data_IF_205428342375
#
_entry.id   IF_205428342375
#
_cell.length_a   1.000
_cell.length_b   1.000
_cell.length_c   1.000
_cell.angle_alpha   90.00
_cell.angle_beta   90.00
_cell.angle_gamma   90.00
#
_symmetry.space_group_name_H-M   'P 1'
#
loop_
_entity.id
_entity.type
_entity.pdbx_description
1 polymer ?
#
# COMPACT_ATOMS: atom_id res chain seq x y z
N UNK A 1 -33.13 -12.18 -43.05
CA UNK A 1 -32.13 -11.30 -42.79
C UNK A 1 -30.93 -11.29 -41.91
N UNK A 2 -30.90 -12.00 -41.18
CA UNK A 2 -29.52 -11.62 -40.32
C UNK A 2 -28.78 -12.42 -40.59
N UNK A 3 -28.31 -12.67 -41.62
CA UNK A 3 -27.32 -13.79 -42.67
C UNK A 3 -26.21 -12.39 -43.34
N UNK A 4 -26.75 -11.30 -43.92
CA UNK A 4 -25.97 -10.29 -45.02
C UNK A 4 -25.09 -9.72 -43.57
N UNK A 5 -25.34 -8.97 -42.83
CA UNK A 5 -24.61 -8.57 -41.95
C UNK A 5 -23.50 -8.89 -41.50
N UNK A 6 -23.57 -10.04 -41.00
CA UNK A 6 -22.24 -11.06 -40.93
C UNK A 6 -21.23 -10.85 -41.86
N UNK A 7 -21.71 -10.94 -43.45
CA UNK A 7 -20.84 -11.40 -44.20
C UNK A 7 -20.30 -9.79 -45.10
N UNK A 8 -21.00 -8.78 -44.68
CA UNK A 8 -20.30 -7.52 -44.79
C UNK A 8 -19.16 -6.87 -43.57
N UNK A 9 -19.28 -7.29 -42.49
CA UNK A 9 -18.18 -7.26 -41.23
C UNK A 9 -17.41 -8.24 -41.56
N UNK A 10 -17.25 -9.23 -42.41
CA UNK A 10 -16.32 -10.26 -42.54
C UNK A 10 -15.07 -9.39 -44.14
N UNK A 11 -16.13 -8.41 -44.72
CA UNK A 11 -15.75 -7.64 -45.52
C UNK A 11 -15.09 -6.62 -45.49
N UNK A 12 -15.21 -6.12 -43.63
CA UNK A 12 -14.60 -4.74 -44.11
C UNK A 12 -13.35 -5.00 -43.14
N UNK A 13 -13.10 -6.21 -42.83
CA UNK A 13 -11.67 -6.93 -41.71
C UNK A 13 -10.42 -6.96 -43.04
N UNK A 14 -11.21 -7.47 -44.60
CA UNK A 14 -10.43 -7.02 -46.25
C UNK A 14 -9.66 -6.16 -46.35
N UNK A 15 -10.37 -4.92 -45.92
CA UNK A 15 -9.40 -3.69 -46.33
C UNK A 15 -8.76 -2.85 -45.05
N UNK A 16 -7.74 -3.74 -44.68
CA UNK A 16 -6.76 -3.30 -43.65
C UNK A 16 -6.07 -2.29 -44.40
N UNK A 17 -5.69 -1.30 -44.21
CA UNK A 17 -4.99 0.11 -44.79
C UNK A 17 -3.13 -0.14 -44.15
N UNK A 18 -2.28 -0.20 -44.89
CA UNK A 18 -1.01 -0.31 -44.54
C UNK A 18 -0.33 0.77 -44.30
N UNK A 19 0.11 1.18 -43.68
CA UNK A 19 0.68 2.53 -43.03
C UNK A 19 2.21 2.26 -42.68
N UNK A 20 3.17 2.65 -42.82
CA UNK A 20 4.25 2.81 -42.45
C UNK A 20 4.50 3.72 -40.91
N UNK A 21 4.55 2.82 -39.91
CA UNK A 21 4.84 3.26 -38.51
C UNK A 21 5.73 4.38 -38.32
N UNK A 22 5.76 5.73 -38.21
CA UNK A 22 6.82 6.74 -37.85
C UNK A 22 6.70 7.11 -36.21
N UNK A 23 7.76 7.47 -35.82
CA UNK A 23 8.06 7.84 -34.46
C UNK A 23 7.47 9.19 -34.65
N UNK A 24 7.00 10.01 -33.23
CA UNK A 24 6.70 11.46 -33.71
C UNK A 24 7.61 12.10 -33.46
N UNK A 25 9.03 11.99 -33.36
CA UNK A 25 10.27 12.61 -33.11
C UNK A 25 10.20 13.64 -33.96
N UNK A 26 10.12 13.32 -35.39
CA UNK A 26 10.02 14.25 -36.33
C UNK A 26 8.62 15.45 -35.87
N UNK A 27 8.29 15.45 -34.99
CA UNK A 27 6.93 16.52 -34.76
C UNK A 27 7.46 16.94 -33.75
N UNK A 28 8.16 16.61 -33.19
CA UNK A 28 8.40 17.38 -31.29
C UNK A 28 9.26 18.60 -31.46
N UNK A 29 8.59 19.81 -31.96
CA UNK A 29 9.25 21.18 -31.16
C UNK A 29 8.51 21.75 -30.50
N UNK A 30 6.78 21.41 -30.25
CA UNK A 30 5.88 22.64 -30.52
C UNK A 30 4.31 22.14 -29.49
N UNK A 31 4.83 20.42 -29.33
CA UNK A 31 3.21 19.65 -27.74
C UNK A 31 3.96 19.19 -26.93
N UNK A 32 4.26 19.42 -25.76
CA UNK A 32 4.32 19.36 -24.32
C UNK A 32 3.35 18.42 -23.70
N UNK A 33 3.02 17.30 -25.21
CA UNK A 33 2.10 16.29 -24.39
C UNK A 33 2.58 14.87 -24.81
N UNK A 34 2.61 13.92 -23.71
CA UNK A 34 3.53 12.47 -24.12
C UNK A 34 2.28 11.65 -24.60
N UNK A 35 1.19 11.42 -24.59
CA UNK A 35 -0.18 11.05 -24.37
C UNK A 35 -1.51 10.32 -25.61
N UNK A 36 -0.89 11.40 -26.76
CA UNK A 36 -2.03 11.77 -27.58
C UNK A 36 -2.27 10.46 -28.44
N UNK A 37 -3.53 10.22 -29.62
CA UNK A 37 -3.93 9.20 -30.36
C UNK A 37 -3.31 9.61 -31.64
N UNK A 38 -3.61 8.40 -32.24
CA UNK A 38 -2.56 8.57 -33.75
C UNK A 38 -3.39 9.24 -34.46
N UNK A 39 -2.18 9.70 -35.45
CA UNK A 39 -2.10 10.76 -36.43
C UNK A 39 -2.32 10.29 -37.48
N UNK A 40 -3.15 10.51 -38.71
CA UNK A 40 -3.67 9.61 -40.21
C UNK A 40 -3.15 10.50 -41.37
N UNK A 41 -3.19 10.49 -42.44
CA UNK A 41 -3.18 10.46 -43.53
C UNK A 41 -4.73 11.21 -44.03
N UNK A 42 -4.54 12.23 -44.87
CA UNK A 42 -6.31 13.11 -45.03
C UNK A 42 -6.85 11.75 -46.28
N UNK A 43 -6.39 10.97 -47.10
CA UNK A 43 -6.90 10.19 -47.48
C UNK A 43 -7.40 8.79 -46.64
N UNK A 44 -7.23 9.09 -45.69
CA UNK A 44 -7.98 7.70 -45.03
C UNK A 44 -9.76 8.83 -44.39
N UNK A 45 -9.53 10.01 -44.47
CA UNK A 45 -10.44 10.75 -43.71
C UNK A 45 -11.47 10.65 -44.89
N UNK A 46 -11.12 10.52 -46.53
CA UNK A 46 -11.86 10.71 -47.21
C UNK A 46 -12.49 9.48 -47.52
N UNK A 47 -11.86 8.32 -47.40
CA UNK A 47 -12.60 7.09 -47.63
C UNK A 47 -13.18 6.78 -46.23
N UNK A 48 -13.19 6.73 -45.25
CA UNK A 48 -14.11 6.97 -44.03
C UNK A 48 -15.31 7.55 -44.15
N UNK A 49 -15.50 9.03 -44.60
CA UNK A 49 -16.31 9.74 -45.17
C UNK A 49 -17.32 8.94 -45.54
N UNK A 50 -16.93 8.35 -46.60
CA UNK A 50 -18.21 7.62 -47.36
C UNK A 50 -18.60 6.34 -46.71
N UNK A 51 -18.24 5.73 -44.99
CA UNK A 51 -19.03 4.33 -44.67
C UNK A 51 -19.52 4.92 -43.50
N UNK A 52 -19.93 6.18 -43.26
CA UNK A 52 -21.10 6.43 -42.50
C UNK A 52 -20.59 6.11 -40.94
N UNK A 53 -19.82 6.42 -40.52
CA UNK A 53 -18.79 5.67 -39.47
C UNK A 53 -19.74 6.94 -38.15
N UNK A 54 -19.70 6.27 -37.12
CA UNK A 54 -20.17 6.62 -36.08
C UNK A 54 -19.23 7.78 -34.97
N UNK A 55 -19.21 8.87 -34.91
CA UNK A 55 -18.11 9.40 -34.09
C UNK A 55 -17.92 9.26 -32.63
N UNK A 56 -17.41 8.56 -32.10
CA UNK A 56 -15.45 8.98 -32.15
C UNK A 56 -15.01 7.40 -33.00
N UNK A 57 -14.45 8.06 -34.11
CA UNK A 57 -13.92 6.98 -34.68
C UNK A 57 -12.76 6.56 -34.02
N UNK A 58 -12.96 5.22 -34.00
CA UNK A 58 -11.80 4.38 -32.94
C UNK A 58 -11.29 3.02 -34.65
N UNK A 59 -9.98 2.71 -34.34
CA UNK A 59 -9.16 2.61 -35.04
C UNK A 59 -8.68 0.90 -34.33
N UNK A 60 -8.07 0.03 -35.06
CA UNK A 60 -7.56 -1.32 -34.74
C UNK A 60 -6.13 -1.29 -35.42
N UNK A 61 -5.21 -1.51 -34.72
CA UNK A 61 -3.91 -1.24 -35.48
C UNK A 61 -3.55 -2.59 -35.40
N UNK A 62 -2.65 -3.40 -35.93
CA UNK A 62 -2.19 -4.40 -36.07
C UNK A 62 -1.31 -4.73 -36.72
N UNK A 63 -0.58 -5.35 -35.76
CA UNK A 63 1.22 -5.64 -36.51
C UNK A 63 0.70 -7.33 -37.34
N UNK A 64 0.84 -7.24 -38.26
CA UNK A 64 0.58 -8.89 -38.73
C UNK A 64 1.72 -10.10 -38.16
N UNK A 65 2.66 -9.02 -38.73
CA UNK A 65 4.15 -10.23 -37.72
C UNK A 65 4.19 -10.64 -37.21
N UNK A 66 4.00 -10.21 -36.00
CA UNK A 66 3.68 -10.40 -34.65
C UNK A 66 2.19 -10.80 -33.73
N UNK A 67 1.96 -10.91 -34.72
CA UNK A 67 0.07 -10.97 -33.95
C UNK A 67 -0.56 -9.79 -33.01
N UNK A 68 0.12 -8.86 -33.04
CA UNK A 68 -0.67 -8.20 -32.05
C UNK A 68 -1.54 -7.01 -32.84
N UNK A 69 -2.68 -6.88 -31.75
CA UNK A 69 -3.60 -5.39 -32.09
C UNK A 69 -3.30 -4.92 -30.72
N UNK A 70 -3.56 -3.24 -31.22
CA UNK A 70 -4.30 -2.65 -30.20
C UNK A 70 -5.08 -1.54 -31.03
N UNK A 71 -5.79 -0.74 -29.67
CA UNK A 71 -7.02 0.09 -30.52
C UNK A 71 -6.68 1.84 -30.18
N UNK A 72 -7.00 2.54 -30.75
CA UNK A 72 -6.63 4.04 -30.42
C UNK A 72 -7.69 4.84 -31.47
N UNK A 73 -8.21 6.04 -30.93
CA UNK A 73 -8.60 6.84 -31.83
C UNK A 73 -7.60 7.81 -32.64
N UNK A 74 -8.10 8.49 -33.32
CA UNK A 74 -7.66 9.67 -34.59
C UNK A 74 -7.94 10.98 -33.56
N UNK A 75 -6.91 11.66 -33.54
CA UNK A 75 -6.78 13.35 -33.59
C UNK A 75 -7.09 13.88 -34.88
N UNK A 76 -6.07 13.92 -36.14
CA UNK A 76 -6.45 14.34 -36.53
C UNK A 76 -5.59 13.38 -37.91
N UNK A 77 -6.14 14.44 -39.01
CA UNK A 77 -5.72 14.01 -40.63
C UNK A 77 -4.63 14.37 -41.17
N UNK A 78 -3.58 14.78 -40.73
CA UNK A 78 -2.72 15.89 -41.36
C UNK A 78 -1.02 15.08 -41.48
N UNK A 79 -1.04 13.07 -42.05
CA UNK A 79 0.20 12.75 -42.20
C UNK A 79 0.49 12.25 -43.50
N UNK A 80 1.54 12.41 -43.57
CA UNK A 80 1.80 12.12 -45.18
C UNK A 80 1.11 11.05 -45.57
N UNK A 81 0.85 10.89 -46.95
CA UNK A 81 -0.13 9.29 -47.94
C UNK A 81 1.05 8.32 -47.20
N UNK A 82 0.65 7.32 -46.79
CA UNK A 82 1.16 6.02 -46.54
C UNK A 82 2.05 5.98 -45.40
N UNK A 83 2.00 6.98 -44.53
CA UNK A 83 2.31 6.91 -43.07
C UNK A 83 1.38 6.96 -42.04
N UNK A 84 1.94 6.73 -41.17
CA UNK A 84 0.74 6.71 -39.73
C UNK A 84 2.18 7.54 -38.34
N UNK A 85 1.49 7.97 -37.67
CA UNK A 85 2.66 8.40 -36.62
C UNK A 85 1.63 8.31 -35.35
N UNK A 86 1.94 6.92 -34.58
CA UNK A 86 1.71 6.61 -33.34
C UNK A 86 2.89 6.86 -31.72
N UNK A 87 2.71 6.61 -30.57
CA UNK A 87 2.98 7.14 -29.55
C UNK A 87 4.04 5.87 -29.60
N UNK A 88 5.12 6.28 -29.32
CA UNK A 88 6.54 5.21 -28.77
C UNK A 88 5.85 4.23 -27.66
N UNK A 89 5.04 4.31 -26.91
CA UNK A 89 4.51 2.99 -26.10
C UNK A 89 3.35 2.23 -26.70
N UNK A 90 2.55 3.06 -28.21
CA UNK A 90 1.94 2.27 -28.86
C UNK A 90 2.81 1.22 -30.01
N UNK A 91 3.90 1.64 -29.96
CA UNK A 91 4.69 0.90 -30.57
C UNK A 91 5.18 -0.51 -30.32
N UNK A 92 5.56 -0.24 -28.73
CA UNK A 92 6.30 -1.04 -28.23
C UNK A 92 5.34 -2.22 -27.89
N UNK A 93 3.85 -1.75 -27.72
CA UNK A 93 2.97 -2.78 -27.51
C UNK A 93 2.61 -3.64 -28.60
N UNK A 94 2.80 -2.89 -29.49
CA UNK A 94 2.50 -3.79 -30.85
C UNK A 94 3.86 -4.45 -31.36
N UNK A 95 4.90 -4.31 -30.85
CA UNK A 95 6.11 -4.58 -30.83
C UNK A 95 6.59 -4.07 -32.20
N UNK A 96 6.53 -2.87 -32.92
CA UNK A 96 7.17 -2.50 -33.94
C UNK A 96 7.85 -1.68 -34.24
N UNK A 97 9.13 -1.48 -34.59
CA UNK A 97 9.94 -0.33 -34.74
C UNK A 97 9.59 0.27 -36.36
N UNK A 98 10.61 1.20 -35.61
CA UNK A 98 9.98 2.33 -36.82
C UNK A 98 10.42 2.42 -38.72
N UNK A 99 9.27 2.73 -39.34
CA UNK A 99 9.29 2.00 -40.62
C UNK A 99 8.50 1.33 -40.94
N UNK A 100 8.16 0.06 -40.10
CA UNK A 100 7.89 -1.49 -40.24
C UNK A 100 5.90 -1.08 -40.39
N UNK A 101 5.45 -1.83 -41.13
CA UNK A 101 3.45 -1.92 -41.57
C UNK A 101 3.07 -1.86 -40.72
N UNK A 102 2.25 -1.45 -40.24
CA UNK A 102 0.95 -1.82 -39.47
C UNK A 102 -0.36 -1.38 -40.39
N UNK A 103 -1.00 -2.59 -40.40
CA UNK A 103 -2.40 -2.79 -40.63
C UNK A 103 -3.41 -2.09 -39.96
N UNK A 104 -4.12 -0.80 -40.77
CA UNK A 104 -5.52 -0.09 -39.82
C UNK A 104 -6.72 -0.46 -40.48
N UNK A 105 -7.29 -0.83 -39.29
CA UNK A 105 -9.03 -1.06 -39.65
C UNK A 105 -9.85 -0.26 -38.94
N UNK A 106 -11.12 0.42 -39.15
CA UNK A 106 -12.05 0.96 -38.71
C UNK A 106 -12.60 0.15 -37.87
N UNK A 107 -13.08 0.21 -36.28
CA UNK A 107 -13.79 -0.96 -35.58
C UNK A 107 -14.79 -0.03 -34.49
N UNK A 108 -15.96 -0.25 -34.95
CA UNK A 108 -16.73 0.16 -33.92
C UNK A 108 -16.68 -0.83 -32.28
N UNK A 109 -16.35 0.21 -31.29
CA UNK A 109 -15.99 -0.71 -30.10
C UNK A 109 -17.73 -0.53 -28.79
N UNK A 110 -18.43 -1.42 -27.79
CA UNK A 110 -18.58 -0.96 -27.60
C UNK A 110 -18.38 -0.56 -26.01
N UNK A 111 -19.15 0.44 -25.55
CA UNK A 111 -18.87 0.79 -24.05
C UNK A 111 -18.40 0.35 -23.03
N UNK A 112 -17.64 0.32 -22.73
CA UNK A 112 -16.31 -0.49 -21.43
C UNK A 112 -17.32 -0.31 -19.91
N UNK A 113 -17.95 -1.29 -19.49
CA UNK A 113 -18.09 -1.53 -18.02
C UNK A 113 -17.62 -1.99 -16.68
N UNK A 114 -16.48 -2.80 -17.23
CA UNK A 114 -15.58 -2.83 -16.31
C UNK A 114 -13.99 -3.51 -17.05
N UNK A 115 -13.15 -2.25 -16.41
CA UNK A 115 -11.33 -3.22 -16.62
C UNK A 115 -10.89 -3.02 -15.34
N UNK A 116 -9.57 -4.48 -15.68
CA UNK A 116 -8.94 -5.48 -14.36
C UNK A 116 -7.34 -4.70 -14.73
N UNK A 117 -6.32 -3.99 -13.53
CA UNK A 117 -5.55 -3.37 -14.33
C UNK A 117 -4.36 -4.29 -13.54
N UNK A 118 -2.86 -4.48 -14.08
CA UNK A 118 -2.09 -5.03 -13.59
C UNK A 118 -0.79 -4.10 -13.65
N UNK A 119 -0.34 -3.33 -12.06
CA UNK A 119 0.41 -2.76 -12.50
C UNK A 119 1.75 -3.34 -12.15
N UNK A 120 2.91 -3.08 -13.08
CA UNK A 120 3.90 -3.44 -13.45
C UNK A 120 5.40 -3.52 -12.41
N UNK A 121 4.89 -2.39 -11.30
CA UNK A 121 6.17 -1.89 -10.31
C UNK A 121 5.60 -1.73 -8.76
N UNK A 122 6.16 -2.02 -7.99
CA UNK A 122 5.90 -2.49 -6.90
C UNK A 122 5.70 -0.73 -5.87
N UNK A 123 6.41 0.02 -6.75
CA UNK A 123 6.17 1.51 -6.14
C UNK A 123 4.90 2.31 -6.50
N UNK A 124 3.93 1.45 -6.98
CA UNK A 124 2.24 1.61 -7.41
C UNK A 124 1.89 1.72 -6.00
N UNK A 125 2.21 0.66 -5.11
CA UNK A 125 1.54 0.94 -3.82
C UNK A 125 2.06 1.88 -2.94
N UNK A 126 2.81 3.00 -3.04
CA UNK A 126 2.79 4.00 -2.58
C UNK A 126 1.99 5.04 -3.02
N UNK A 127 1.09 4.59 -3.86
CA UNK A 127 0.40 5.62 -4.40
C UNK A 127 -1.22 5.76 -3.50
N UNK A 128 -1.14 7.09 -2.49
CA UNK A 128 -2.72 7.07 -1.78
C UNK A 128 -3.64 7.12 -1.98
N UNK A 129 -3.96 7.58 -4.11
CA UNK A 129 -5.42 7.12 -4.41
C UNK A 129 -5.04 6.71 -5.87
N UNK A 130 -5.12 5.28 -6.35
CA UNK A 130 -4.30 4.70 -7.35
C UNK A 130 -5.51 5.07 -8.37
N UNK A 131 -6.75 4.79 -8.32
CA UNK A 131 -7.83 4.64 -8.85
C UNK A 131 -8.23 6.21 -9.18
N UNK A 132 -7.98 7.14 -8.55
CA UNK A 132 -8.04 8.63 -9.20
C UNK A 132 -6.70 9.12 -10.39
N UNK A 133 -5.71 8.55 -10.07
CA UNK A 133 -4.38 8.82 -10.66
C UNK A 133 -4.80 8.04 -12.15
N UNK A 134 -5.47 6.78 -12.17
CA UNK A 134 -5.96 6.04 -13.24
C UNK A 134 -6.79 6.71 -14.08
N UNK A 135 -8.06 7.21 -13.38
CA UNK A 135 -9.25 7.62 -14.05
C UNK A 135 -9.12 9.46 -14.71
N UNK A 136 -7.72 10.09 -13.94
CA UNK A 136 -7.54 11.21 -14.43
C UNK A 136 -6.58 10.93 -15.88
N UNK A 137 -5.90 9.91 -16.06
CA UNK A 137 -4.72 9.34 -16.93
C UNK A 137 -5.80 8.69 -18.21
N UNK A 138 -6.83 8.10 -17.90
CA UNK A 138 -7.96 7.40 -18.83
C UNK A 138 -8.70 8.66 -19.49
N UNK A 139 -8.86 10.12 -18.67
CA UNK A 139 -9.96 10.72 -19.54
C UNK A 139 -8.92 11.14 -21.13
N UNK A 140 -7.26 10.71 -21.34
CA UNK A 140 -6.54 11.06 -22.15
C UNK A 140 -6.71 9.62 -23.53
N UNK A 141 -7.20 8.91 -23.18
CA UNK A 141 -7.53 7.71 -23.48
C UNK A 141 -8.86 7.57 -24.20
N UNK A 142 -9.23 7.04 -25.30
CA UNK A 142 -10.45 6.99 -26.24
C UNK A 142 -11.20 5.49 -26.24
N UNK A 143 -9.90 4.36 -25.85
CA UNK A 143 -10.15 3.35 -25.77
C UNK A 143 -9.33 2.12 -25.31
N UNK A 144 -9.66 0.98 -25.23
CA UNK A 144 -8.92 0.46 -23.97
C UNK A 144 -8.64 -1.39 -24.49
N UNK A 145 -7.54 -2.13 -24.73
CA UNK A 145 -7.38 -3.10 -25.26
C UNK A 145 -6.88 -4.00 -24.26
N UNK A 146 -7.12 -5.04 -24.13
CA UNK A 146 -7.04 -6.17 -23.41
C UNK A 146 -5.66 -6.99 -23.61
N UNK A 147 -4.38 -6.85 -22.88
CA UNK A 147 -3.01 -7.03 -22.72
C UNK A 147 -2.03 -5.93 -23.27
N UNK A 148 -2.58 -4.84 -23.25
CA UNK A 148 -2.03 -3.02 -23.91
C UNK A 148 -1.30 -3.01 -22.31
N UNK A 149 0.14 -2.58 -22.13
CA UNK A 149 0.75 -1.59 -21.63
C UNK A 149 0.44 -0.10 -21.23
N UNK A 150 0.10 0.55 -20.93
CA UNK A 150 -0.39 1.83 -20.82
C UNK A 150 0.85 3.09 -19.31
N UNK A 151 1.72 3.95 -20.12
CA UNK A 151 1.89 4.48 -18.82
C UNK A 151 1.86 5.43 -18.31
N UNK A 152 1.33 5.57 -16.99
CA UNK A 152 0.58 6.66 -15.99
C UNK A 152 1.63 7.35 -15.70
N UNK A 153 1.31 8.70 -15.26
CA UNK A 153 2.25 9.61 -15.24
C UNK A 153 1.76 10.23 -13.54
N UNK A 154 2.47 10.26 -12.67
CA UNK A 154 2.64 10.72 -11.51
C UNK A 154 3.48 11.21 -10.89
N UNK A 155 3.80 12.05 -10.22
CA UNK A 155 4.61 12.36 -9.16
C UNK A 155 6.42 12.20 -10.33
N UNK A 156 6.02 13.07 -11.17
CA UNK A 156 7.19 12.59 -11.83
C UNK A 156 7.89 11.19 -12.76
N UNK A 157 7.27 10.65 -12.45
CA UNK A 157 7.19 8.95 -12.27
C UNK A 157 6.35 8.26 -13.58
N UNK A 158 6.93 7.55 -14.33
CA UNK A 158 5.81 7.19 -15.35
C UNK A 158 5.94 5.37 -14.73
N UNK A 159 4.86 5.11 -14.34
CA UNK A 159 4.25 3.61 -14.13
C UNK A 159 3.49 2.93 -14.94
N UNK A 160 4.27 1.80 -15.26
CA UNK A 160 3.79 0.99 -16.23
C UNK A 160 2.54 -0.13 -15.68
N UNK A 161 1.38 -0.18 -16.37
CA UNK A 161 0.18 -1.05 -15.94
C UNK A 161 -0.34 -1.47 -16.98
N UNK A 162 -0.50 -3.17 -16.90
CA UNK A 162 -1.30 -3.87 -18.16
C UNK A 162 -2.68 -3.80 -17.75
N UNK A 163 -3.15 -4.14 -19.25
CA UNK A 163 -4.62 -4.04 -18.83
C UNK A 163 -4.63 -6.12 -19.21
N UNK A 164 -5.51 -6.50 -18.13
CA UNK A 164 -5.50 -8.06 -17.57
C UNK A 164 -6.75 -8.36 -18.37
N UNK A 165 -8.33 -7.64 -18.37
CA UNK A 165 -9.22 -7.94 -18.63
C UNK A 165 -10.13 -6.65 -18.60
N UNK A 166 -10.20 -6.81 -20.17
CA UNK A 166 -12.06 -5.49 -20.20
C UNK A 166 -13.53 -6.29 -20.55
N UNK A 167 -14.74 -5.84 -20.43
CA UNK A 167 -15.94 -6.14 -20.14
C UNK A 167 -16.38 -4.96 -20.91
N UNK A 168 -17.38 -5.31 -21.71
CA UNK A 168 -18.29 -6.81 -22.34
C UNK A 168 -17.11 -7.18 -23.50
N UNK A 169 -16.19 -6.54 -23.88
CA UNK A 169 -15.14 -7.32 -24.90
C UNK A 169 -13.73 -7.56 -24.45
N UNK A 170 -13.05 -7.85 -25.28
CA UNK A 170 -11.35 -7.67 -25.55
C UNK A 170 -11.01 -6.30 -25.86
N UNK A 171 -11.32 -5.34 -26.69
CA UNK A 171 -11.74 -3.85 -27.01
C UNK A 171 -12.83 -3.33 -26.29
N UNK A 172 -12.92 -1.88 -25.81
CA UNK A 172 -14.04 -1.12 -25.42
C UNK A 172 -13.50 0.23 -25.39
N UNK A 173 -14.60 1.06 -25.73
CA UNK A 173 -14.49 2.65 -25.91
C UNK A 173 -14.30 2.55 -24.25
N UNK A 174 -14.01 4.51 -23.98
CA UNK A 174 -14.02 4.37 -22.66
C UNK A 174 -14.22 5.92 -22.46
N UNK A 175 -14.77 6.34 -23.35
CA UNK A 175 -14.86 7.86 -23.83
C UNK A 175 -16.52 8.46 -23.18
N UNK A 176 -16.74 8.82 -22.22
CA UNK A 176 -18.62 9.20 -21.38
C UNK A 176 -18.97 7.32 -21.50
N UNK A 177 -18.15 7.24 -20.23
CA UNK A 177 -18.59 5.52 -19.86
C UNK A 177 -18.32 5.44 -18.69
N UNK A 178 -18.89 5.32 -17.28
CA UNK A 178 -18.73 4.88 -16.13
C UNK A 178 -17.67 3.87 -16.00
N UNK A 179 -17.09 3.55 -16.28
CA UNK A 179 -15.61 2.51 -16.11
C UNK A 179 -15.61 1.89 -14.58
N UNK A 180 -16.15 0.73 -14.76
CA UNK A 180 -15.67 0.16 -13.32
C UNK A 180 -14.18 -0.23 -13.26
N UNK A 181 -13.39 0.69 -12.61
CA UNK A 181 -11.36 0.20 -12.22
C UNK A 181 -11.62 -1.01 -11.22
N UNK A 182 -10.82 -1.48 -11.61
CA UNK A 182 -10.31 -3.11 -10.52
C UNK A 182 -8.83 -3.03 -10.29
N UNK A 183 -7.88 -3.10 -9.90
CA UNK A 183 -6.46 -3.57 -9.34
C UNK A 183 -6.46 -4.56 -9.34
N UNK A 184 -6.11 -5.96 -9.74
CA UNK A 184 -4.87 -6.86 -9.18
C UNK A 184 -3.44 -6.69 -8.83
N UNK A 185 -2.96 -7.43 -7.98
CA UNK A 185 -1.79 -7.36 -7.66
C UNK A 185 -0.83 -7.47 -8.63
N UNK A 186 0.48 -6.46 -8.29
CA UNK A 186 1.93 -6.25 -9.15
C UNK A 186 2.34 -7.36 -9.67
N UNK A 187 2.58 -7.17 -10.94
CA UNK A 187 3.39 -8.75 -10.96
C UNK A 187 4.83 -8.76 -10.63
N UNK A 188 5.07 -10.25 -10.21
CA UNK A 188 6.01 -10.28 -9.34
C UNK A 188 5.90 -10.41 -7.56
N UNK A 189 4.32 -10.21 -7.37
CA UNK A 189 3.81 -10.85 -5.77
C UNK A 189 3.98 -11.87 -5.72
N UNK A 190 5.14 -12.55 -5.31
CA UNK A 190 4.69 -14.09 -4.73
C UNK A 190 4.49 -13.70 -3.09
N UNK A 191 2.64 -14.20 -3.36
CA UNK A 191 2.46 -14.33 -1.89
C UNK A 191 3.51 -15.66 -1.58
N UNK A 192 4.51 -15.10 -0.64
CA UNK A 192 4.76 -16.10 -0.08
C UNK A 192 3.98 -16.79 0.98
N UNK A 193 3.28 -18.29 0.61
CA UNK A 193 2.63 -19.44 1.23
C UNK A 193 3.14 -19.59 2.33
N UNK A 194 3.58 -18.35 3.41
CA UNK A 194 4.16 -19.48 4.64
C UNK A 194 2.87 -19.33 5.49
N UNK A 195 2.59 -21.04 5.66
CA UNK A 195 1.76 -21.41 6.20
C UNK A 195 1.59 -20.46 7.64
N UNK A 196 0.44 -20.33 8.05
CA UNK A 196 -0.05 -18.95 9.23
C UNK A 196 0.80 -19.71 10.34
N UNK A 197 1.66 -18.82 10.33
CA UNK A 197 2.59 -19.31 11.77
C UNK A 197 1.58 -18.72 13.22
N UNK A 198 1.22 -19.21 13.73
CA UNK A 198 0.56 -18.89 15.02
C UNK A 198 0.86 -17.70 15.91
N UNK A 199 0.19 -16.87 15.30
CA UNK A 199 0.75 -15.53 16.12
C UNK A 199 0.28 -15.53 17.00
N UNK A 200 1.24 -15.35 18.49
CA UNK A 200 0.30 -14.92 19.70
C UNK A 200 0.24 -13.26 19.50
N UNK A 201 -0.56 -12.70 20.51
CA UNK A 201 -1.32 -11.47 20.42
C UNK A 201 0.02 -10.99 20.91
N UNK A 202 0.15 -9.46 20.33
CA UNK A 202 1.64 -8.36 20.02
C UNK A 202 2.32 -8.33 21.79
N UNK A 203 3.09 -9.40 21.47
CA UNK A 203 4.32 -9.29 22.93
C UNK A 203 4.67 -8.87 24.02
N UNK A 204 3.08 -8.28 24.50
CA UNK A 204 3.33 -7.52 25.74
C UNK A 204 4.36 -8.18 26.67
N UNK A 205 5.30 -7.57 27.37
CA UNK A 205 6.12 -7.84 28.53
C UNK A 205 5.41 -8.07 29.35
N UNK A 206 5.01 -9.40 30.14
CA UNK A 206 4.42 -10.01 31.40
C UNK A 206 5.18 -9.94 32.38
N UNK A 207 6.70 -9.77 32.22
CA UNK A 207 7.90 -9.43 33.27
C UNK A 207 9.30 -8.93 32.37
N UNK A 208 9.31 -7.61 32.01
CA UNK A 208 10.92 -7.93 32.27
C UNK A 208 11.56 -8.33 34.01
N UNK A 209 12.28 -9.66 34.47
CA UNK A 209 12.81 -10.05 35.48
C UNK A 209 13.25 -8.27 35.50
N UNK A 210 13.52 -7.74 35.04
CA UNK A 210 13.96 -6.29 35.90
C UNK A 210 13.28 -5.30 36.53
N UNK A 211 11.83 -5.33 35.96
CA UNK A 211 10.89 -4.33 36.18
C UNK A 211 10.64 -4.17 37.97
N UNK A 212 11.41 -5.27 38.70
CA UNK A 212 11.92 -4.72 40.24
C UNK A 212 12.98 -3.36 40.33
N UNK A 213 13.45 -3.32 39.72
CA UNK A 213 14.23 -1.87 39.63
C UNK A 213 13.55 -0.82 40.42
N UNK A 214 12.58 -0.58 39.34
CA UNK A 214 11.69 0.92 39.74
C UNK A 214 10.37 0.51 40.46
N UNK A 215 10.32 -0.14 41.15
CA UNK A 215 9.23 -0.41 42.51
C UNK A 215 9.27 0.38 43.47
N UNK A 216 10.47 0.78 44.00
CA UNK A 216 10.57 1.62 45.09
C UNK A 216 11.39 3.00 45.32
N UNK A 217 12.54 2.88 44.31
CA UNK A 217 13.77 4.25 44.28
C UNK A 217 13.12 5.44 43.64
N UNK A 218 12.07 5.21 42.63
CA UNK A 218 11.86 5.82 41.76
C UNK A 218 10.44 7.07 41.59
N UNK A 219 9.68 6.48 42.62
CA UNK A 219 8.26 7.00 43.14
C UNK A 219 7.85 7.77 43.38
N UNK A 220 7.25 8.72 42.73
CA UNK A 220 6.70 10.48 43.40
C UNK A 220 6.03 10.33 44.77
N UNK A 221 6.66 11.12 45.36
CA UNK A 221 5.82 11.67 46.59
C UNK A 221 4.52 11.28 47.09
N UNK A 222 4.30 10.51 48.21
CA UNK A 222 2.97 11.08 48.30
C UNK A 222 2.25 12.28 49.03
N UNK A 223 0.75 12.54 48.98
CA UNK A 223 0.39 14.04 49.29
C UNK A 223 1.06 13.93 50.66
N UNK A 224 0.53 13.31 51.82
CA UNK A 224 1.46 13.57 53.01
C UNK A 224 3.00 13.90 53.18
N UNK A 225 3.85 13.35 52.74
CA UNK A 225 5.37 13.17 52.38
C UNK A 225 5.53 14.68 51.89
N UNK A 226 4.96 15.09 50.52
CA UNK A 226 4.77 16.73 50.30
C UNK A 226 4.23 17.47 50.85
N UNK A 227 3.55 17.23 51.88
CA UNK A 227 2.88 18.14 52.91
C UNK A 227 4.16 18.55 53.85
N UNK A 228 4.83 17.35 54.50
CA UNK A 228 5.70 17.23 55.14
C UNK A 228 7.05 18.00 54.77
N UNK A 229 7.58 17.29 53.59
CA UNK A 229 8.68 18.47 52.79
C UNK A 229 8.22 19.39 52.52
N UNK A 230 7.23 20.19 52.80
CA UNK A 230 7.00 21.79 52.36
C UNK A 230 7.03 22.42 54.03
N UNK A 231 6.68 21.50 54.61
CA UNK A 231 6.31 22.04 55.98
C UNK A 231 7.77 22.51 56.80
N UNK A 232 8.96 21.35 56.37
CA UNK A 232 10.42 21.35 56.77
C UNK A 232 11.11 22.15 56.04
N UNK A 233 10.63 22.60 54.75
CA UNK A 233 11.29 23.49 53.46
C UNK A 233 11.36 25.25 54.41
N UNK A 234 9.67 24.74 54.79
CA UNK A 234 9.34 26.37 55.26
C UNK A 234 10.11 26.68 56.37
N UNK A 235 10.09 25.67 57.33
CA UNK A 235 11.05 26.36 58.38
C UNK A 235 12.34 26.34 58.54
N UNK A 236 13.29 25.59 57.48
CA UNK A 236 13.96 25.62 57.11
C UNK A 236 14.42 26.95 56.07
N UNK A 237 13.52 27.51 55.98
CA UNK A 237 13.76 29.24 55.29
C UNK A 237 13.64 30.11 56.50
N UNK A 238 12.82 29.76 57.36
CA UNK A 238 12.98 30.97 58.75
C UNK A 238 14.33 30.67 59.18
N UNK A 239 14.96 29.87 59.12
CA UNK A 239 15.73 29.53 59.99
C UNK A 239 17.40 29.80 58.96
N UNK A 240 16.91 30.31 58.18
CA UNK A 240 18.11 30.55 57.00
C UNK A 240 19.48 29.82 56.86
N UNK A 241 19.07 28.39 57.14
CA UNK A 241 20.17 27.55 56.51
C UNK A 241 20.28 27.11 54.78
N UNK A 242 21.09 27.10 54.37
CA UNK A 242 20.85 26.94 52.49
C UNK A 242 20.41 25.67 52.14
N UNK A 243 19.60 26.02 51.34
CA UNK A 243 18.66 25.00 50.93
C UNK A 243 19.38 24.73 49.99
N UNK A 244 20.25 23.13 49.96
CA UNK A 244 20.75 22.68 48.24
C UNK A 244 20.04 21.33 48.39
N UNK A 245 18.32 22.07 47.43
CA UNK A 245 17.74 20.38 47.26
C UNK A 245 18.14 20.18 46.15
N UNK A 246 18.70 19.34 45.94
CA UNK A 246 19.15 18.13 44.66
C UNK A 246 17.46 18.09 44.27
N UNK A 247 17.24 18.37 42.89
CA UNK A 247 16.01 17.88 42.26
C UNK A 247 15.58 16.63 42.37
N UNK A 248 14.58 16.06 42.98
CA UNK A 248 14.48 14.46 43.09
C UNK A 248 14.14 14.32 41.83
N UNK A 249 14.82 12.61 41.31
CA UNK A 249 14.48 12.15 40.32
C UNK A 249 13.36 11.14 40.25
N UNK A 250 12.69 11.40 39.85
CA UNK A 250 11.31 10.80 40.19
C UNK A 250 10.04 10.46 38.66
N UNK A 251 9.56 9.00 38.64
CA UNK A 251 8.97 9.10 37.27
C UNK A 251 8.20 10.06 36.78
N UNK A 252 7.63 10.23 35.77
CA UNK A 252 7.23 11.13 35.26
C UNK A 252 5.42 10.82 34.93
N UNK A 253 4.37 11.04 34.82
CA UNK A 253 2.78 10.64 34.84
C UNK A 253 1.80 11.44 34.14
N UNK A 254 1.35 10.90 33.09
CA UNK A 254 0.44 11.51 32.56
C UNK A 254 0.74 11.92 30.81
N UNK A 255 0.03 11.25 30.02
CA UNK A 255 0.03 11.42 28.67
C UNK A 255 0.28 12.38 28.47
N UNK A 256 -0.09 13.82 28.71
CA UNK A 256 0.13 15.38 27.93
C UNK A 256 1.90 15.73 28.28
N UNK A 257 1.97 15.23 29.33
CA UNK A 257 3.24 16.02 29.96
C UNK A 257 4.22 14.70 29.72
N UNK A 258 4.25 13.39 29.16
CA UNK A 258 4.97 12.87 28.80
C UNK A 258 5.29 12.62 27.06
N UNK A 259 4.62 13.49 26.96
CA UNK A 259 4.14 13.98 25.06
C UNK A 259 5.13 15.43 25.48
N UNK A 260 5.39 15.88 25.74
CA UNK A 260 6.10 16.58 25.69
C UNK A 260 7.31 16.43 26.33
N UNK A 261 7.39 15.77 26.59
CA UNK A 261 8.81 15.30 27.34
C UNK A 261 9.61 14.23 26.18
N UNK A 262 8.93 13.73 25.33
CA UNK A 262 9.14 12.90 24.34
C UNK A 262 9.74 13.87 23.34
N UNK A 263 8.54 15.00 22.83
CA UNK A 263 9.04 15.75 21.77
C UNK A 263 10.11 16.74 22.43
N UNK A 264 10.74 16.44 23.47
CA UNK A 264 11.70 17.47 23.85
C UNK A 264 13.20 16.66 24.01
N UNK A 265 12.94 14.85 23.72
CA UNK A 265 13.60 14.13 23.61
C UNK A 265 14.44 14.28 25.23
N UNK A 266 14.03 14.54 26.23
CA UNK A 266 14.03 14.46 27.61
C UNK A 266 13.73 12.86 28.41
N UNK A 267 12.88 12.16 27.69
CA UNK A 267 12.65 10.69 28.00
C UNK A 267 13.47 9.80 27.93
N UNK A 268 14.22 8.98 28.33
CA UNK A 268 14.91 8.33 27.92
C UNK A 268 14.43 6.78 27.85
N UNK A 269 13.01 6.47 28.60
CA UNK A 269 12.06 5.49 28.51
C UNK A 269 10.84 5.63 28.82
N UNK A 270 9.88 5.28 28.35
CA UNK A 270 8.05 5.09 27.86
C UNK A 270 7.97 4.18 27.97
N UNK A 271 7.14 3.89 29.01
CA UNK A 271 6.30 2.51 29.44
C UNK A 271 4.87 2.85 29.12
N UNK A 272 3.88 2.02 28.39
CA UNK A 272 2.85 2.12 27.94
C UNK A 272 1.62 1.27 28.21
N UNK A 273 0.49 1.45 28.79
CA UNK A 273 -0.22 0.32 29.66
C UNK A 273 -1.16 -0.18 27.82
N UNK A 274 -1.11 -1.82 27.77
CA UNK A 274 -2.25 -2.46 26.85
C UNK A 274 -4.01 -2.32 27.52
N UNK A 275 -3.96 -1.90 28.14
CA UNK A 275 -5.34 -2.08 28.57
C UNK A 275 -5.80 -0.98 29.20
N UNK A 276 -6.11 0.38 27.95
CA UNK A 276 -6.56 1.54 28.49
C UNK A 276 -7.30 1.63 27.43
N UNK A 277 -8.52 2.31 28.12
CA UNK A 277 -10.01 2.22 27.10
C UNK A 277 -9.99 4.08 27.35
N UNK A 278 -10.29 5.03 26.29
CA UNK A 278 -10.29 4.47 25.34
C UNK A 278 -8.96 4.37 24.78
N UNK A 279 -8.87 3.91 23.63
CA UNK A 279 -7.57 3.27 23.07
C UNK A 279 -7.00 4.78 22.47
N UNK A 280 -7.74 5.28 21.80
CA UNK A 280 -7.58 6.55 21.36
C UNK A 280 -6.23 7.36 21.52
N UNK A 281 -6.84 7.27 23.50
CA UNK A 281 -5.64 7.85 23.80
C UNK A 281 -3.86 7.95 24.25
N UNK A 282 -3.45 6.14 23.40
CA UNK A 282 -2.23 5.94 23.21
C UNK A 282 -2.12 5.77 22.23
N UNK A 283 -2.84 5.43 21.11
CA UNK A 283 -2.85 4.32 20.06
C UNK A 283 -1.27 5.24 18.74
N UNK A 284 -1.43 6.42 19.32
CA UNK A 284 -0.37 7.26 18.56
C UNK A 284 1.20 7.50 18.66
N UNK A 285 1.12 7.11 20.76
CA UNK A 285 2.14 7.27 21.69
C UNK A 285 3.37 6.46 21.25
N UNK A 286 3.78 5.08 20.39
CA UNK A 286 4.26 4.47 20.01
C UNK A 286 4.96 5.08 18.67
N UNK A 287 4.20 5.44 17.75
CA UNK A 287 4.53 5.97 16.69
C UNK A 287 5.61 7.35 17.32
N UNK A 288 4.85 8.51 17.65
CA UNK A 288 6.04 9.64 18.74
C UNK A 288 7.23 9.60 19.12
N UNK A 289 7.36 8.04 19.72
CA UNK A 289 8.81 7.62 20.52
C UNK A 289 9.35 6.86 19.87
N UNK A 290 8.38 6.60 18.34
CA UNK A 290 9.71 5.78 16.85
C UNK A 290 9.93 7.20 16.25
N UNK A 291 9.43 7.90 16.25
CA UNK A 291 9.70 9.30 15.01
C UNK A 291 10.90 10.32 16.00
N UNK A 292 10.54 10.39 17.23
CA UNK A 292 11.37 10.89 17.95
C UNK A 292 13.25 9.95 18.41
N UNK A 293 12.83 8.26 17.81
CA UNK A 293 14.26 8.02 18.59
C UNK A 293 14.13 7.68 20.16
N UNK A 294 12.73 7.70 20.90
CA UNK A 294 12.64 7.39 22.48
C UNK A 294 12.50 6.04 22.56
N UNK A 295 13.14 5.08 23.21
CA UNK A 295 12.57 3.76 23.52
C UNK A 295 11.13 3.76 24.47
N UNK A 296 10.31 2.95 24.00
CA UNK A 296 9.08 2.61 24.46
C UNK A 296 8.54 0.81 24.75
N UNK A 297 8.16 0.75 25.44
CA UNK A 297 7.65 -0.53 26.02
C UNK A 297 5.98 -0.82 26.04
N UNK A 298 5.51 -1.95 26.40
CA UNK A 298 4.23 -2.11 26.64
C UNK A 298 4.16 -2.89 27.26
N UNK A 299 3.41 -2.63 28.41
CA UNK A 299 3.19 -3.61 29.52
C UNK A 299 2.04 -3.82 30.20
N UNK A 300 1.92 -5.08 30.60
CA UNK A 300 0.60 -5.42 31.10
C UNK A 300 -0.02 -4.77 32.30
N UNK A 301 -1.48 -3.98 32.50
CA UNK A 301 -1.96 -3.39 33.07
C UNK A 301 -1.84 -1.99 33.34
N UNK A 302 -2.72 -1.22 33.26
CA UNK A 302 -2.97 0.19 33.69
C UNK A 302 -2.52 -0.06 35.23
N UNK A 303 -3.73 -0.18 35.75
CA UNK A 303 -3.39 -0.35 37.48
C UNK A 303 -2.03 -0.66 38.18
N UNK A 304 -1.44 -1.44 37.23
CA UNK A 304 0.39 -2.13 37.81
C UNK A 304 0.92 -0.54 37.55
N UNK A 305 1.03 0.22 36.68
CA UNK A 305 1.37 1.26 36.65
C UNK A 305 0.88 2.39 37.25
N UNK A 306 -0.29 2.56 37.56
CA UNK A 306 -0.92 3.53 38.80
C UNK A 306 -0.04 3.00 40.12
N UNK A 307 -0.28 1.93 40.47
CA UNK A 307 0.44 1.46 42.02
C UNK A 307 1.97 2.20 42.25
N UNK A 308 2.44 2.16 41.10
CA UNK A 308 4.12 2.75 41.10
C UNK A 308 4.05 4.10 41.18
N UNK A 309 3.30 5.17 40.69
CA UNK A 309 2.70 6.23 41.15
C UNK A 309 1.51 7.07 42.11
N UNK A 310 1.24 6.07 43.16
CA UNK A 310 0.37 6.44 44.03
C UNK A 310 -0.85 6.36 43.59
N UNK A 311 -1.40 5.95 41.68
CA UNK A 311 -2.61 6.05 41.66
C UNK A 311 -3.23 4.56 41.18
N UNK A 312 -4.82 4.55 41.47
CA UNK A 312 -5.89 3.60 40.93
C UNK A 312 -4.78 3.02 40.06
N UNK A 313 -4.67 4.27 37.89
CA UNK A 313 -4.42 3.47 36.51
C UNK A 313 -3.76 4.76 36.80
N UNK A 314 -2.70 4.25 35.44
CA UNK A 314 -1.51 5.02 34.90
C UNK A 314 -1.99 4.66 33.52
N UNK A 315 -1.97 5.40 32.37
CA UNK A 315 -2.20 5.23 31.46
C UNK A 315 -0.99 5.10 30.60
N UNK A 316 0.59 6.20 30.71
CA UNK A 316 1.55 5.52 30.62
C UNK A 316 2.42 6.66 31.66
N UNK A 317 4.03 5.93 31.72
CA UNK A 317 4.80 6.30 32.79
C UNK A 317 6.11 7.08 31.87
N UNK A 318 6.87 7.88 32.03
CA UNK A 318 8.26 8.15 31.39
C UNK A 318 9.22 8.46 32.70
N UNK A 319 10.59 7.58 32.39
CA UNK A 319 11.75 7.80 32.59
C UNK A 319 12.45 8.90 31.76
N UNK A 320 12.60 9.85 32.76
CA UNK A 320 13.75 11.04 32.78
C UNK A 320 15.01 10.98 32.96
N UNK A 321 15.10 10.63 34.50
CA UNK A 321 16.60 10.24 34.43
C UNK A 321 16.78 8.96 35.39
N UNK A 322 18.23 8.81 35.70
CA UNK A 322 18.05 7.90 36.53
C UNK A 322 19.12 8.12 37.69
N UNK A 323 19.32 7.61 38.72
CA UNK A 323 20.30 7.53 39.37
C UNK A 323 21.63 6.61 38.76
N UNK A 324 23.25 7.63 38.82
CA UNK A 324 24.20 6.94 38.58
C UNK A 324 24.46 5.01 38.87
N UNK A 325 23.71 4.68 40.06
CA UNK A 325 24.08 3.40 40.50
C UNK A 325 23.15 2.90 39.31
N UNK A 326 21.83 2.83 38.62
CA UNK A 326 21.02 2.08 38.23
C UNK A 326 21.27 2.11 36.52
N UNK A 327 22.17 3.18 36.31
CA UNK A 327 22.38 2.96 34.96
C UNK A 327 22.81 2.04 34.19
N UNK A 328 23.26 1.09 34.50
CA UNK A 328 24.19 0.13 33.95
C UNK A 328 23.16 -1.38 33.84
N UNK A 329 22.22 -1.05 34.81
CA UNK A 329 20.83 -1.88 34.83
C UNK A 329 19.94 -1.39 33.61
N UNK A 330 19.64 0.01 33.53
CA UNK A 330 18.45 0.69 32.98
C UNK A 330 18.68 0.35 31.48
N UNK A 331 20.58 0.55 31.29
CA UNK A 331 21.34 0.53 29.68
C UNK A 331 20.50 -1.01 29.09
N UNK A 332 20.78 -1.64 29.97
CA UNK A 332 20.75 -3.20 29.61
C UNK A 332 18.88 -3.56 29.47
N UNK A 333 18.03 -3.01 29.96
CA UNK A 333 16.48 -3.08 29.90
C UNK A 333 16.49 -1.80 28.36
N UNK A 334 17.07 -0.95 28.44
CA UNK A 334 16.52 -0.09 27.44
C UNK A 334 17.39 -1.06 26.13
N UNK A 335 18.34 -1.87 26.04
CA UNK A 335 18.67 -2.86 24.96
C UNK A 335 17.50 -3.68 24.45
N UNK A 336 17.20 -3.91 25.69
CA UNK A 336 16.43 -5.46 25.60
C UNK A 336 14.76 -4.69 25.02
N UNK A 337 14.40 -3.68 25.24
CA UNK A 337 13.49 -3.54 24.84
C UNK A 337 13.79 -2.55 23.60
N UNK A 338 14.26 -2.01 22.99
CA UNK A 338 14.82 -1.87 21.67
C UNK A 338 14.59 -2.85 21.04
N UNK A 339 15.19 -3.97 21.01
CA UNK A 339 15.03 -5.28 20.19
C UNK A 339 13.96 -5.80 20.16
N UNK A 340 13.70 -5.94 20.80
CA UNK A 340 11.88 -6.47 21.34
C UNK A 340 11.20 -5.62 20.41
N UNK A 341 10.85 -3.98 20.65
CA UNK A 341 9.82 -3.14 19.87
C UNK A 341 10.50 -2.24 18.58
N UNK A 342 11.50 -1.45 19.06
CA UNK A 342 11.73 -0.74 17.80
C UNK A 342 12.29 -1.30 16.54
N UNK A 343 13.06 -2.33 16.89
CA UNK A 343 13.93 -3.13 15.72
C UNK A 343 12.65 -3.97 14.72
N UNK A 344 11.60 -4.65 15.35
CA UNK A 344 10.51 -5.46 14.96
C UNK A 344 9.07 -4.27 14.60
N UNK A 345 9.54 -3.38 14.58
CA UNK A 345 8.37 -2.26 14.39
C UNK A 345 8.25 -2.36 12.87
N UNK A 346 8.91 -2.57 11.84
CA UNK A 346 8.33 -2.96 10.11
C UNK A 346 7.41 -4.10 10.41
N UNK A 347 8.18 -5.46 11.27
CA UNK A 347 6.88 -6.28 10.97
C UNK A 347 6.16 -6.49 11.85
N UNK A 348 5.66 -5.88 13.03
CA UNK A 348 4.11 -5.41 13.65
C UNK A 348 3.34 -4.78 13.15
N UNK A 349 3.89 -3.99 12.53
CA UNK A 349 2.67 -2.74 11.32
C UNK A 349 2.53 -4.14 10.08
N UNK A 350 3.02 -4.77 9.68
CA UNK A 350 2.62 -5.49 8.28
C UNK A 350 1.95 -6.65 9.03
N UNK A 351 2.31 -7.23 10.00
CA UNK A 351 1.39 -8.31 11.24
C UNK A 351 0.06 -7.84 11.71
N UNK A 352 -0.64 -9.03 10.97
CA UNK A 352 -2.44 -8.05 11.62
C UNK A 352 -2.34 -9.13 12.51
N UNK A 353 -2.90 -8.97 13.83
CA UNK A 353 -3.15 -9.81 14.69
C UNK A 353 -4.73 -10.35 14.58
N UNK A 354 -4.88 -11.45 15.06
CA UNK A 354 -6.03 -12.29 15.10
C UNK A 354 -6.37 -13.15 14.26
N UNK A 355 -7.67 -13.76 13.87
CA UNK A 355 -8.01 -14.78 12.93
C UNK A 355 -7.59 -16.37 14.04
N UNK A 356 -8.01 -16.33 15.51
CA UNK A 356 -7.87 -17.58 16.44
C UNK A 356 -9.20 -17.46 16.16
N UNK A 357 -9.32 -18.54 15.45
CA UNK A 357 -10.96 -19.55 15.76
C UNK A 357 -10.69 -19.97 16.81
N UNK A 358 -12.41 -19.84 17.41
CA UNK A 358 -13.05 -20.72 18.33
C UNK A 358 -12.32 -22.05 18.62
N UNK A 359 -12.18 -22.38 19.96
CA UNK A 359 -11.78 -23.76 20.35
C UNK A 359 -12.45 -24.71 19.34
N UNK A 360 -13.44 -24.70 19.42
CA UNK A 360 -14.76 -25.55 18.93
C UNK A 360 -14.66 -25.85 17.32
N UNK A 361 -14.39 -24.53 16.26
CA UNK A 361 -13.80 -24.53 15.04
C UNK A 361 -12.74 -25.12 14.83
N UNK A 362 -11.99 -24.91 15.88
CA UNK A 362 -10.53 -25.50 15.32
C UNK A 362 -10.97 -27.04 15.57
N UNK A 363 -11.49 -27.51 16.86
CA UNK A 363 -11.38 -28.81 16.50
C UNK A 363 -12.07 -29.44 15.31
N UNK A 364 -13.17 -29.06 15.01
CA UNK A 364 -13.79 -29.39 13.92
C UNK A 364 -13.07 -29.69 12.57
N UNK A 365 -12.09 -28.21 12.36
CA UNK A 365 -11.18 -28.26 11.14
C UNK A 365 -10.18 -29.03 11.42
N UNK A 366 -9.88 -29.50 12.68
CA UNK A 366 -8.56 -31.04 12.83
C UNK A 366 -9.25 -31.90 12.71
N UNK A 367 -10.49 -32.36 12.78
CA UNK A 367 -11.14 -33.63 12.79
C UNK A 367 -11.08 -33.58 10.84
N UNK A 368 -11.71 -32.51 10.26
CA UNK A 368 -11.82 -32.48 8.91
C UNK A 368 -10.48 -33.13 8.66
N UNK A 369 -9.21 -32.28 8.40
CA UNK A 369 -8.59 -32.48 8.48
C UNK A 369 -7.33 -33.44 8.27
N UNK A 370 -7.61 -34.13 9.35
CA UNK A 370 -6.93 -35.86 9.82
C UNK A 370 -8.08 -36.98 8.58
N UNK A 371 -9.42 -36.60 8.63
CA UNK A 371 -10.42 -37.63 7.58
C UNK A 371 -9.54 -37.25 6.51
N UNK A 372 -9.55 -36.00 5.69
CA UNK A 372 -8.60 -35.83 4.48
C UNK A 372 -7.81 -36.33 4.13
N UNK A 373 -6.55 -36.76 5.24
CA UNK A 373 -5.69 -37.32 5.06
C UNK A 373 -5.39 -38.62 5.27
N UNK A 374 -6.50 -38.62 6.00
CA UNK A 374 -6.84 -40.44 5.79
C UNK A 374 -7.07 -41.16 4.48
N UNK A 375 -7.64 -39.91 3.93
CA UNK A 375 -8.69 -40.22 2.96
C UNK A 375 -7.67 -40.29 1.21
N UNK A 376 -6.44 -38.94 1.57
CA UNK A 376 -5.34 -39.13 0.36
C UNK A 376 -4.44 -40.65 1.08
N UNK A 377 -3.99 -40.76 2.16
CA UNK A 377 -3.04 -41.58 2.44
C UNK A 377 -3.74 -43.01 1.55
N UNK A 378 -4.86 -43.28 1.68
CA UNK A 378 -5.50 -44.90 1.70
C UNK A 378 -6.00 -44.76 -0.31
N UNK A 379 -6.08 -43.43 -0.29
CA UNK A 379 -5.72 -43.14 -2.43
C UNK A 379 -4.52 -43.49 -2.94
N UNK A 380 -3.49 -43.22 -1.68
CA UNK A 380 -2.16 -43.29 -2.19
C UNK A 380 -1.78 -44.71 -2.41
N UNK A 381 -2.17 -45.37 -1.18
CA UNK A 381 -2.07 -46.62 -1.26
C UNK A 381 -3.18 -47.53 -2.24
N UNK A 382 -3.95 -47.14 -2.53
CA UNK A 382 -4.76 -48.11 -3.91
C UNK A 382 -3.99 -47.37 -5.00
N UNK A 383 -3.28 -46.42 -5.33
CA UNK A 383 -2.47 -46.20 -6.60
C UNK A 383 -1.49 -47.41 -6.55
N UNK A 384 -0.70 -47.20 -5.27
CA UNK A 384 0.62 -47.85 -5.33
C UNK A 384 0.31 -49.47 -5.55
N UNK A 385 -1.21 -50.25 -5.25
CA UNK A 385 -1.37 -51.68 -5.27
C UNK A 385 -1.89 -51.91 -6.91
N UNK A 386 -1.96 -50.87 -7.55
CA UNK A 386 -2.21 -51.06 -9.05
C UNK A 386 -1.44 -50.54 -10.37
N UNK A 387 0.03 -50.75 -9.78
CA UNK A 387 1.51 -50.20 -10.34
C UNK A 387 2.00 -51.74 -9.76
#
# INVERSE_FOLDING_TARGET
MIKQSSSKIEEMERKGYSYNSNDFAEYQLRTQYVLFPVVMPPSALSKLAHLEVELPMVFKIKNVEKNRCTHSGVIEFIAEEGKIFMPYWMMENLLLDVGEIATVSNVALPPGTYAKFEPQSLDFLEIANPKAVLEKSLRSFSCLSQGDLIALHYNNRVYNVKILETKPKDAVKIIECDLQVEFSEPHGFQRETETPKLVDPPQIVSEPSEGNVFKAKYRPETKHQKKQRLLEAAQAKVGNKPISMKKPVVLKKGVNHITALVEQKKAKLVMIAHDVDPIEIVVWLPALCRKFGVPYCIVKGKARLGSLVHLKTATALAVTDVHEEDKDAFSKLVQAINAKFTEKWNEYRKTWGGEVMGQKSRDAAAKLQKLKALERSAKTRKLKAVA
#
